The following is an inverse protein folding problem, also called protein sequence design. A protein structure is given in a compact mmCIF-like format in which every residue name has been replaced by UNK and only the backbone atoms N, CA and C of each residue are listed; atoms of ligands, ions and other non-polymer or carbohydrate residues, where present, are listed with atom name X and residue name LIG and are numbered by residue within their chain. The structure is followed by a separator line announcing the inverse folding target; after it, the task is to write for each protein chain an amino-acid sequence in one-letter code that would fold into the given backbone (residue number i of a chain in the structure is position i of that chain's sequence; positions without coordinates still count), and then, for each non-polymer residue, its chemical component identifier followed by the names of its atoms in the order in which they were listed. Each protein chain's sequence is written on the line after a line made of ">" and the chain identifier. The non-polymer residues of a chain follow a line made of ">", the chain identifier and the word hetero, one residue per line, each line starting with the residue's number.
data_IF_936710279319
#
_entry.id   IF_936710279319
#
_cell.length_a   1.000
_cell.length_b   1.000
_cell.length_c   1.000
_cell.angle_alpha   90.00
_cell.angle_beta   90.00
_cell.angle_gamma   90.00
#
_symmetry.space_group_name_H-M   'P 1'
#
loop_
_entity.id
_entity.type
_entity.pdbx_description
1 polymer ?
#
# COMPACT_ATOMS: atom_id res chain seq x y z
N UNK A 1 6.54 4.25 12.69
CA UNK A 1 6.95 3.88 11.58
C UNK A 1 7.36 2.48 10.94
N UNK A 2 7.96 1.84 9.99
CA UNK A 2 8.74 0.80 10.22
C UNK A 2 9.20 0.54 8.87
N UNK A 3 10.73 0.18 8.42
CA UNK A 3 11.46 0.18 7.16
C UNK A 3 11.12 -1.71 7.40
N UNK A 4 10.30 -2.01 6.00
CA UNK A 4 10.91 -3.18 5.46
C UNK A 4 11.49 -3.61 4.28
N UNK A 5 12.38 -4.36 4.98
CA UNK A 5 14.11 -4.39 3.89
C UNK A 5 13.64 -6.23 2.73
N UNK A 6 13.82 -6.40 1.32
CA UNK A 6 13.90 -7.55 1.08
C UNK A 6 14.48 -7.41 -0.43
N UNK A 7 15.58 -8.57 -0.23
CA UNK A 7 16.32 -8.96 -1.30
C UNK A 7 15.60 -9.95 -2.06
N UNK A 8 15.76 -9.27 -3.42
CA UNK A 8 15.58 -10.30 -4.81
C UNK A 8 16.88 -10.96 -5.76
N UNK A 9 16.55 -12.30 -5.62
CA UNK A 9 17.29 -13.00 -5.92
C UNK A 9 17.18 -13.80 -7.90
N UNK A 10 17.80 -13.36 -8.93
CA UNK A 10 17.38 -13.94 -10.03
C UNK A 10 17.03 -16.14 -9.77
N UNK A 11 17.28 -16.32 -11.17
CA UNK A 11 17.10 -17.73 -11.06
C UNK A 11 18.42 -18.38 -10.45
N UNK A 12 19.70 -18.07 -11.23
CA UNK A 12 20.78 -18.40 -10.66
C UNK A 12 21.34 -18.20 -9.51
N UNK A 13 20.10 -17.76 -8.34
CA UNK A 13 20.31 -17.46 -7.10
C UNK A 13 20.97 -16.21 -6.34
N UNK A 14 21.71 -15.51 -7.28
CA UNK A 14 22.92 -14.11 -7.43
C UNK A 14 21.27 -12.71 -7.39
N UNK A 15 22.03 -12.44 -5.63
CA UNK A 15 20.89 -11.12 -5.63
C UNK A 15 21.06 -9.87 -7.08
N UNK A 16 19.79 -9.39 -7.09
CA UNK A 16 19.34 -8.57 -8.48
C UNK A 16 19.20 -7.19 -7.72
N UNK A 17 18.26 -7.25 -6.68
CA UNK A 17 18.15 -6.03 -6.27
C UNK A 17 17.76 -6.23 -4.67
N UNK A 18 17.93 -4.95 -4.03
CA UNK A 18 17.67 -4.67 -2.38
C UNK A 18 16.38 -3.59 -2.70
N UNK A 19 15.13 -4.14 -2.14
CA UNK A 19 14.42 -3.36 -1.91
C UNK A 19 14.21 -3.25 -0.39
N UNK A 20 14.04 -1.15 -0.16
CA UNK A 20 13.18 -1.17 0.87
C UNK A 20 12.01 -0.54 1.25
N UNK A 21 10.93 -0.19 1.43
CA UNK A 21 9.41 -0.04 1.98
C UNK A 21 9.30 0.65 3.46
N UNK A 22 9.09 2.12 3.44
CA UNK A 22 8.22 2.28 4.28
C UNK A 22 6.93 1.68 4.65
N UNK A 23 6.90 1.58 5.69
CA UNK A 23 5.20 1.19 6.03
C UNK A 23 5.21 1.93 7.55
N UNK A 24 3.47 2.25 7.36
CA UNK A 24 2.54 2.43 8.77
C UNK A 24 2.52 1.34 9.36
N UNK A 25 2.45 1.59 10.85
CA UNK A 25 2.04 0.90 11.89
C UNK A 25 0.58 0.74 11.90
N UNK A 26 -0.47 0.18 10.87
CA UNK A 26 -2.25 0.60 10.99
C UNK A 26 -2.69 -0.18 12.30
N UNK A 27 -2.04 -0.67 12.72
CA UNK A 27 -2.53 -1.70 14.58
C UNK A 27 -2.80 -0.13 15.48
N UNK A 28 -1.55 0.78 15.02
CA UNK A 28 -1.54 2.08 15.85
C UNK A 28 -2.67 2.83 15.47
N UNK A 29 -3.69 2.33 14.36
CA UNK A 29 -4.42 3.33 14.21
C UNK A 29 -5.74 3.13 14.72
N UNK A 30 -6.44 4.67 15.30
CA UNK A 30 -7.53 4.97 16.04
C UNK A 30 -8.96 4.50 15.11
N UNK A 31 -9.88 3.68 15.37
CA UNK A 31 -11.37 3.42 14.97
C UNK A 31 -12.21 5.47 15.32
N UNK A 32 -12.34 5.90 14.01
CA UNK A 32 -13.42 7.13 14.17
C UNK A 32 -12.17 8.32 14.01
N UNK A 33 -10.88 8.16 14.03
CA UNK A 33 -10.05 9.05 14.41
C UNK A 33 -9.10 9.56 12.80
N UNK A 34 -8.68 7.62 12.75
CA UNK A 34 -7.31 8.11 11.62
C UNK A 34 -8.50 7.20 10.55
N UNK A 35 -9.64 6.59 10.73
CA UNK A 35 -9.80 5.55 9.39
C UNK A 35 -11.64 5.80 10.26
N UNK A 36 -12.32 5.14 9.13
CA UNK A 36 -13.83 5.11 9.07
C UNK A 36 -14.04 3.54 8.57
N UNK A 37 -13.33 2.81 8.24
CA UNK A 37 -13.74 1.57 7.01
C UNK A 37 -12.79 1.03 6.94
N UNK A 38 -12.09 -0.27 6.82
CA UNK A 38 -10.83 -1.02 6.44
C UNK A 38 -11.39 -1.63 5.08
N UNK A 39 -10.47 -1.49 4.40
CA UNK A 39 -10.92 -2.43 2.48
C UNK A 39 -9.35 -3.41 2.81
N UNK A 40 -10.21 -4.83 2.21
CA UNK A 40 -9.50 -5.89 1.86
C UNK A 40 -9.10 -5.89 0.11
N UNK A 41 -7.78 -5.57 -0.37
CA UNK A 41 -7.85 -4.94 -1.67
C UNK A 41 -8.02 -6.81 -2.54
N UNK A 42 -8.51 -7.65 -1.86
CA UNK A 42 -8.79 -9.01 -2.10
C UNK A 42 -10.27 -8.79 -3.41
N UNK A 43 -10.27 -9.08 -4.47
CA UNK A 43 -11.43 -8.68 -5.38
C UNK A 43 -11.63 -10.41 -5.25
N UNK A 44 -13.49 -10.74 -5.00
CA UNK A 44 -13.77 -11.54 -5.07
C UNK A 44 -13.69 -12.32 -6.17
N UNK A 45 -13.33 -13.97 -5.83
CA UNK A 45 -13.51 -14.54 -7.06
C UNK A 45 -14.23 -14.80 -7.65
N UNK A 46 -15.76 -14.66 -7.16
CA UNK A 46 -16.90 -14.98 -7.95
C UNK A 46 -17.65 -13.66 -9.20
N UNK A 47 -16.97 -12.60 -8.53
CA UNK A 47 -17.06 -11.20 -9.80
C UNK A 47 -16.00 -11.52 -10.34
N UNK A 48 -14.89 -12.03 -9.92
CA UNK A 48 -14.08 -12.00 -11.52
C UNK A 48 -14.45 -13.24 -12.36
N UNK A 49 -14.98 -14.21 -12.16
CA UNK A 49 -15.46 -15.38 -12.60
C UNK A 49 -16.56 -15.08 -13.79
N UNK A 50 -18.01 -13.89 -12.73
CA UNK A 50 -18.98 -13.27 -14.13
C UNK A 50 -17.78 -12.29 -14.49
N UNK A 51 -17.15 -11.31 -14.49
CA UNK A 51 -16.63 -10.66 -15.09
C UNK A 51 -15.76 -11.80 -16.48
N UNK A 52 -14.97 -12.33 -16.07
CA UNK A 52 -14.56 -13.40 -17.35
C UNK A 52 -15.39 -13.93 -18.13
N UNK A 53 -16.68 -14.43 -17.61
CA UNK A 53 -17.80 -15.24 -18.49
C UNK A 53 -18.39 -14.55 -19.67
N UNK A 54 -18.89 -12.88 -18.77
CA UNK A 54 -19.54 -12.44 -19.81
C UNK A 54 -18.47 -11.70 -20.66
N UNK A 55 -16.97 -11.12 -20.75
CA UNK A 55 -16.13 -11.33 -21.42
C UNK A 55 -15.86 -12.52 -22.71
N UNK A 56 -15.95 -13.59 -22.44
CA UNK A 56 -16.28 -14.64 -23.23
C UNK A 56 -17.34 -14.57 -23.45
N UNK A 57 -18.41 -14.51 -23.23
CA UNK A 57 -19.72 -14.62 -24.04
C UNK A 57 -19.77 -13.57 -25.11
N UNK A 58 -19.30 -12.63 -24.78
CA UNK A 58 -19.35 -11.03 -25.89
C UNK A 58 -18.29 -10.81 -26.72
N UNK A 59 -16.82 -11.96 -26.91
CA UNK A 59 -15.74 -11.89 -27.52
C UNK A 59 -14.81 -10.69 -26.98
N UNK A 60 -15.25 -10.21 -25.65
CA UNK A 60 -14.05 -8.86 -25.48
C UNK A 60 -12.69 -9.53 -24.89
N UNK A 61 -11.85 -8.83 -25.31
CA UNK A 61 -10.44 -9.10 -24.96
C UNK A 61 -10.40 -8.39 -23.39
N UNK A 62 -9.30 -9.17 -22.45
CA UNK A 62 -9.36 -8.39 -21.00
C UNK A 62 -7.58 -7.93 -21.06
N UNK A 63 -7.55 -7.02 -20.62
CA UNK A 63 -6.42 -6.75 -20.48
C UNK A 63 -5.74 -6.13 -18.94
N UNK A 64 -5.05 -6.56 -18.87
CA UNK A 64 -4.61 -6.58 -17.36
C UNK A 64 -3.32 -5.17 -16.99
N UNK A 65 -3.18 -4.61 -16.73
CA UNK A 65 -2.24 -3.62 -16.09
C UNK A 65 -2.12 -3.98 -14.24
N UNK A 66 -1.01 -3.71 -13.92
CA UNK A 66 -0.58 -3.59 -12.75
C UNK A 66 0.53 -2.58 -12.60
N UNK A 67 -0.16 -2.00 -11.43
CA UNK A 67 0.50 -0.14 -11.56
C UNK A 67 1.23 -0.04 -10.16
N UNK A 68 2.63 0.05 -11.00
CA UNK A 68 3.56 -0.08 -9.90
C UNK A 68 3.20 0.95 -9.19
N UNK A 69 3.75 1.22 -7.70
CA UNK A 69 3.38 1.88 -6.32
C UNK A 69 2.35 2.22 -6.17
N UNK A 70 1.19 1.84 -6.75
CA UNK A 70 -0.42 1.74 -6.87
C UNK A 70 -0.75 2.97 -5.92
N UNK A 71 -0.09 2.48 -3.98
CA UNK A 71 -0.67 2.92 -3.15
C UNK A 71 -0.33 4.61 -3.11
N UNK A 72 0.73 4.87 -3.30
CA UNK A 72 1.58 6.10 -3.46
C UNK A 72 0.24 6.92 -4.32
N UNK A 73 -0.43 6.65 -5.12
CA UNK A 73 -0.79 7.47 -5.85
C UNK A 73 -2.58 7.63 -5.29
N UNK A 74 -2.46 7.06 -4.01
CA UNK A 74 -4.19 7.51 -3.92
C UNK A 74 -3.64 8.95 -2.39
N UNK A 75 -5.16 9.15 -3.06
CA UNK A 75 -5.40 10.70 -2.16
C UNK A 75 -5.79 10.76 -0.76
N UNK A 76 -5.13 10.49 0.42
CA UNK A 76 -5.63 10.49 1.71
C UNK A 76 -6.76 11.64 1.95
N UNK A 77 -7.97 11.34 2.31
CA UNK A 77 -9.11 12.16 2.76
C UNK A 77 -8.94 12.57 4.14
N UNK A 78 -8.73 11.84 4.84
CA UNK A 78 -7.83 11.42 6.81
C UNK A 78 -6.48 12.39 6.45
N UNK A 79 -6.46 13.44 7.84
CA UNK A 79 -4.88 13.81 8.04
C UNK A 79 -4.45 12.98 8.60
N UNK A 80 -3.50 12.31 8.56
CA UNK A 80 -2.81 11.17 9.07
C UNK A 80 -1.47 10.64 9.37
N UNK A 81 -0.46 11.29 10.97
CA UNK A 81 0.25 11.06 11.31
C UNK A 81 1.08 9.74 11.06
N UNK A 82 2.63 9.79 10.91
CA UNK A 82 3.74 8.83 11.10
C UNK A 82 5.17 9.49 12.42
N UNK A 83 5.45 8.17 13.15
CA UNK A 83 6.50 8.71 13.66
C UNK A 83 7.82 8.96 12.59
N UNK A 84 8.58 10.18 12.58
CA UNK A 84 9.81 10.38 11.74
C UNK A 84 10.30 8.76 11.67
N UNK A 85 10.50 8.30 10.00
CA UNK A 85 11.39 6.96 10.42
C UNK A 85 12.81 7.17 10.64
N UNK A 86 13.15 5.87 10.79
CA UNK A 86 14.64 5.62 11.34
C UNK A 86 15.49 6.00 10.13
N UNK A 87 16.58 6.88 10.42
CA UNK A 87 17.24 7.16 9.58
C UNK A 87 16.86 8.43 9.37
N UNK A 88 16.06 9.17 9.61
CA UNK A 88 15.30 10.43 9.09
C UNK A 88 14.87 10.99 9.78
N UNK A 89 15.35 10.87 11.45
CA UNK A 89 15.06 11.82 12.69
C UNK A 89 15.43 13.16 12.21
N UNK A 90 14.59 14.44 12.44
CA UNK A 90 15.35 15.68 12.23
C UNK A 90 16.20 15.61 14.06
N UNK A 91 17.07 15.75 14.08
CA UNK A 91 18.23 16.71 15.06
C UNK A 91 17.67 17.41 15.92
N UNK A 92 16.82 18.44 15.29
CA UNK A 92 16.49 19.87 16.01
C UNK A 92 14.97 19.55 16.32
N UNK A 93 14.30 18.73 16.09
CA UNK A 93 13.33 18.60 16.19
C UNK A 93 12.84 16.93 16.59
N UNK A 94 13.47 16.20 17.46
CA UNK A 94 13.46 14.32 17.35
C UNK A 94 11.64 14.29 17.31
N UNK A 95 11.33 14.81 18.18
CA UNK A 95 9.41 14.55 18.42
C UNK A 95 8.55 15.03 17.55
N UNK A 96 9.01 15.43 16.26
CA UNK A 96 8.17 16.11 15.54
C UNK A 96 7.92 14.55 14.54
N UNK A 97 6.41 14.73 14.49
CA UNK A 97 6.11 13.75 13.32
C UNK A 97 5.89 14.11 11.75
N UNK A 98 5.33 12.93 11.50
CA UNK A 98 5.28 13.01 10.00
C UNK A 98 3.69 13.07 9.15
N UNK A 99 2.72 13.98 8.84
CA UNK A 99 1.88 13.96 8.24
C UNK A 99 2.03 13.64 6.19
N UNK A 100 1.30 12.55 6.62
CA UNK A 100 1.25 11.70 4.88
C UNK A 100 0.48 12.25 4.24
N UNK A 101 0.87 12.86 2.82
CA UNK A 101 0.58 13.76 2.08
C UNK A 101 -0.55 12.52 1.10
N UNK A 102 0.31 11.27 1.01
CA UNK A 102 -0.42 10.25 0.18
C UNK A 102 -0.57 9.25 1.12
N UNK A 103 -1.47 7.70 0.03
CA UNK A 103 -1.81 6.51 1.27
C UNK A 103 0.15 5.95 1.07
N UNK A 104 -0.02 5.12 1.92
CA UNK A 104 1.31 3.99 2.07
C UNK A 104 0.63 2.87 2.13
N UNK A 105 1.59 1.66 2.28
CA UNK A 105 1.51 0.54 2.99
C UNK A 105 1.16 0.26 4.28
N UNK A 106 0.28 -0.42 4.79
CA UNK A 106 -0.28 -0.76 6.42
C UNK A 106 -1.08 0.17 6.82
N UNK A 107 -1.43 0.74 6.20
CA UNK A 107 -3.08 1.65 6.87
C UNK A 107 -4.54 0.84 6.47
N UNK A 108 -4.84 1.07 7.57
CA UNK A 108 -6.13 0.26 7.48
C UNK A 108 -7.16 0.64 6.28
N UNK A 109 -7.12 1.54 5.85
CA UNK A 109 -7.91 2.41 4.72
C UNK A 109 -6.80 2.54 3.46
N UNK A 110 -5.56 2.18 3.23
CA UNK A 110 -4.73 1.92 2.38
C UNK A 110 -5.38 1.58 1.04
N UNK A 111 -6.16 0.30 0.68
CA UNK A 111 -6.80 -0.55 -0.08
C UNK A 111 -7.80 0.51 -1.09
N UNK A 112 -8.29 1.13 -0.43
CA UNK A 112 -9.82 2.10 -0.80
C UNK A 112 -9.35 2.78 -2.12
N UNK A 113 -8.03 3.32 -2.34
CA UNK A 113 -7.54 4.21 -2.81
C UNK A 113 -6.67 3.85 -4.13
#
# INVERSE_FOLDING_TARGET
>A
SKWLYKKKTNMDGKVHTYKARLVAKGCTQTYRIDYEETFSPVADIRAIRIVIAIAAYYDYEIWQMDVKTAFLNGCLDEDIYMEQPEGYVDPKYPNRVCKLQRSIYGLKQASRQ
#
